data_IF_364487667113
#
_entry.id   IF_364487667113
#
_cell.length_a   1.000
_cell.length_b   1.000
_cell.length_c   1.000
_cell.angle_alpha   90.00
_cell.angle_beta   90.00
_cell.angle_gamma   90.00
#
_symmetry.space_group_name_H-M   'P 1'
#
loop_
_entity.id
_entity.type
_entity.pdbx_description
1 polymer ?
#
# COMPACT_ATOMS: atom_id res chain seq x y z
N UNK A 1 -7.72 15.37 -0.18
CA UNK A 1 -6.56 15.44 -0.97
C UNK A 1 -7.24 15.77 -2.28
N UNK A 2 -6.94 16.55 -3.36
CA UNK A 2 -6.68 15.96 -5.10
C UNK A 2 -5.86 14.94 -5.47
N UNK A 3 -6.26 14.24 -6.10
CA UNK A 3 -5.90 13.32 -7.00
C UNK A 3 -5.23 13.90 -7.96
N UNK A 4 -3.94 13.66 -8.55
CA UNK A 4 -3.49 14.48 -9.67
C UNK A 4 -3.86 12.69 -10.92
N UNK A 5 -4.81 13.28 -12.13
CA UNK A 5 -4.99 11.89 -12.77
C UNK A 5 -4.34 11.45 -13.67
N UNK A 6 -2.84 12.29 -13.58
CA UNK A 6 -1.73 11.47 -14.10
C UNK A 6 -0.95 10.21 -13.15
N UNK A 7 -1.21 10.24 -11.81
CA UNK A 7 -0.52 9.73 -10.71
C UNK A 7 -1.61 7.97 -10.92
N UNK A 8 -2.66 8.67 -10.30
CA UNK A 8 -3.73 7.78 -9.72
C UNK A 8 -3.61 6.53 -10.90
N UNK A 9 -3.51 6.25 -12.34
CA UNK A 9 -3.26 5.37 -13.12
C UNK A 9 -1.95 4.37 -12.92
N UNK A 10 -0.76 5.42 -12.35
CA UNK A 10 0.11 4.98 -12.18
C UNK A 10 0.64 3.63 -11.27
N UNK A 11 -0.04 4.46 -9.67
CA UNK A 11 -0.50 3.59 -8.73
C UNK A 11 -1.77 2.57 -8.97
N UNK A 12 -2.12 2.78 -9.98
CA UNK A 12 -3.50 1.81 -9.83
C UNK A 12 -2.65 -0.04 -11.10
N UNK A 13 -1.69 0.53 -11.70
CA UNK A 13 -0.35 -0.48 -12.08
C UNK A 13 -0.16 -0.99 -11.47
N UNK A 14 1.23 -0.11 -10.51
CA UNK A 14 2.10 -1.08 -9.69
C UNK A 14 1.20 -1.92 -8.78
N UNK A 15 -0.16 -1.71 -7.94
CA UNK A 15 -0.98 -2.47 -7.44
C UNK A 15 -1.75 -3.74 -8.24
N UNK A 16 -2.36 -3.17 -9.09
CA UNK A 16 -2.36 -4.43 -10.33
C UNK A 16 -1.37 -5.27 -10.44
N UNK A 17 -0.12 -5.37 -10.55
CA UNK A 17 1.10 -5.90 -10.85
C UNK A 17 1.31 -6.79 -9.64
N UNK A 18 1.03 -6.05 -8.33
CA UNK A 18 0.97 -6.45 -6.93
C UNK A 18 0.28 -8.01 -6.45
N UNK A 19 -1.17 -7.21 -6.61
CA UNK A 19 -2.13 -8.15 -6.80
C UNK A 19 -1.69 -9.31 -7.09
N UNK A 20 -1.61 -9.31 -8.51
CA UNK A 20 -1.47 -10.43 -9.49
C UNK A 20 0.15 -11.87 -9.20
N UNK A 21 0.89 -10.85 -8.57
CA UNK A 21 1.78 -11.50 -7.92
C UNK A 21 2.55 -11.71 -9.61
N UNK A 22 3.22 -10.27 -10.05
CA UNK A 22 3.94 -10.21 -11.53
C UNK A 22 5.10 -9.26 -10.75
N UNK A 23 6.41 -10.06 -10.67
CA UNK A 23 7.32 -9.09 -10.06
C UNK A 23 8.12 -8.35 -11.16
N UNK A 24 7.91 -8.66 -12.80
CA UNK A 24 8.41 -8.48 -13.56
C UNK A 24 7.74 -6.68 -13.95
N UNK A 25 6.72 -7.23 -14.13
CA UNK A 25 5.40 -6.09 -14.40
C UNK A 25 5.61 -5.01 -12.88
N UNK A 26 5.46 -5.18 -11.71
CA UNK A 26 5.82 -4.32 -10.55
C UNK A 26 7.15 -3.76 -11.22
N UNK A 27 8.01 -4.13 -10.85
CA UNK A 27 9.45 -3.88 -10.96
C UNK A 27 9.31 -2.55 -12.35
N UNK A 28 8.90 -3.16 -13.38
CA UNK A 28 8.25 -2.04 -14.50
C UNK A 28 7.99 -0.90 -14.25
N UNK A 29 6.61 -1.56 -13.05
CA UNK A 29 5.49 -0.41 -13.07
C UNK A 29 6.15 0.52 -11.96
N UNK A 30 7.29 0.40 -10.81
CA UNK A 30 8.05 1.12 -9.85
C UNK A 30 8.88 2.32 -11.03
N UNK A 31 9.43 1.60 -11.90
CA UNK A 31 10.42 2.12 -12.91
C UNK A 31 9.79 3.82 -13.44
N UNK A 32 8.37 3.84 -13.19
CA UNK A 32 7.01 4.99 -14.01
C UNK A 32 7.62 6.30 -12.51
N UNK A 33 7.98 5.86 -11.10
CA UNK A 33 7.89 6.74 -9.97
C UNK A 33 9.51 7.81 -10.31
N UNK A 34 9.08 8.87 -10.40
CA UNK A 34 10.14 9.54 -10.39
C UNK A 34 10.07 10.62 -8.93
N UNK A 35 11.20 11.52 -9.09
CA UNK A 35 11.53 12.90 -7.96
C UNK A 35 10.54 14.03 -8.47
N UNK A 36 9.64 13.82 -9.45
CA UNK A 36 8.41 14.23 -9.79
C UNK A 36 6.93 13.91 -9.54
N UNK A 37 6.81 12.76 -9.11
CA UNK A 37 5.79 12.48 -8.96
C UNK A 37 5.82 10.86 -7.88
N UNK A 38 6.97 11.02 -7.36
CA UNK A 38 6.90 9.94 -6.16
C UNK A 38 6.58 10.31 -4.98
N UNK A 39 6.73 11.65 -4.71
CA UNK A 39 6.07 11.91 -3.20
C UNK A 39 4.53 11.75 -3.50
N UNK A 40 3.74 12.86 -4.19
CA UNK A 40 2.03 12.09 -4.60
C UNK A 40 1.88 10.78 -4.27
N UNK A 41 2.74 9.98 -5.42
CA UNK A 41 2.48 8.36 -5.47
C UNK A 41 2.39 7.65 -4.22
N UNK A 42 3.40 8.55 -3.35
CA UNK A 42 3.92 7.51 -2.13
C UNK A 42 2.30 7.83 -0.64
N UNK A 43 2.36 9.19 -1.16
CA UNK A 43 1.00 9.93 -0.39
C UNK A 43 -0.52 9.03 -0.45
N UNK A 44 -1.03 8.72 -2.16
CA UNK A 44 -2.01 8.42 -2.35
C UNK A 44 -1.79 6.69 -1.82
N UNK A 45 -0.63 6.22 -2.24
CA UNK A 45 -0.45 4.81 -1.68
C UNK A 45 -0.81 4.77 0.11
N UNK A 46 -0.03 5.17 0.67
CA UNK A 46 -0.53 5.67 2.07
C UNK A 46 -1.01 6.00 2.28
N UNK A 47 -2.53 6.00 1.84
CA UNK A 47 -3.87 6.73 1.91
C UNK A 47 -4.50 5.33 1.80
N UNK A 48 -4.25 4.72 0.78
CA UNK A 48 -4.95 3.11 0.53
C UNK A 48 -4.59 2.42 1.28
N UNK A 49 -3.48 2.12 1.52
CA UNK A 49 -3.17 1.31 2.87
C UNK A 49 -3.78 1.74 4.16
N UNK A 50 -3.80 2.87 4.65
CA UNK A 50 -4.53 3.30 5.76
C UNK A 50 -5.43 3.17 5.53
N UNK A 51 -5.87 3.23 4.79
CA UNK A 51 -8.05 3.23 4.57
C UNK A 51 -8.31 1.27 4.42
N UNK A 52 -7.46 0.19 4.08
CA UNK A 52 -7.41 -1.23 3.28
C UNK A 52 -7.39 -1.33 5.03
N UNK A 53 -6.12 -0.76 6.08
CA UNK A 53 -5.86 -1.02 7.78
C UNK A 53 -6.80 -0.99 8.49
N UNK A 54 -7.96 -0.09 8.04
CA UNK A 54 -9.08 0.47 8.71
C UNK A 54 -10.55 0.21 8.93
N UNK A 55 -10.38 -0.41 7.65
CA UNK A 55 -11.20 -1.78 6.42
C UNK A 55 -11.57 -3.16 7.72
N UNK A 56 -10.42 -3.30 7.56
CA UNK A 56 -9.81 -5.09 7.86
C UNK A 56 -9.79 -5.07 10.16
N UNK A 57 -9.40 -3.48 10.55
CA UNK A 57 -9.23 -3.31 12.16
C UNK A 57 -10.45 -2.17 12.29
N UNK A 58 -11.28 -2.63 12.90
CA UNK A 58 -12.34 -1.72 13.76
C UNK A 58 -11.69 -0.93 14.92
N UNK A 59 -11.87 0.39 14.47
CA UNK A 59 -10.61 1.61 15.72
C UNK A 59 -9.23 1.81 15.38
N UNK A 60 -8.77 0.91 14.12
CA UNK A 60 -7.54 0.80 14.05
C UNK A 60 -6.44 -0.12 14.77
N UNK A 61 -5.29 -0.35 13.61
CA UNK A 61 -4.66 -1.38 13.87
C UNK A 61 -3.67 -1.41 15.14
N UNK A 62 -3.60 -2.27 15.87
CA UNK A 62 -2.28 -2.12 17.35
C UNK A 62 -0.87 -2.84 16.85
N UNK A 63 -0.14 -1.83 17.89
CA UNK A 63 1.12 -2.69 17.10
C UNK A 63 1.66 -4.30 16.86
N UNK A 64 0.68 -4.75 17.56
CA UNK A 64 0.87 -6.26 17.23
C UNK A 64 0.21 -6.88 16.22
N UNK A 65 -1.22 -6.29 15.94
CA UNK A 65 -1.85 -5.95 14.66
C UNK A 65 -0.76 -6.11 13.35
N UNK A 66 -0.27 -4.88 13.36
CA UNK A 66 1.05 -4.63 12.32
C UNK A 66 2.11 -5.54 12.34
N UNK A 67 3.13 -5.96 13.37
CA UNK A 67 3.72 -7.16 13.43
C UNK A 67 3.30 -8.39 12.86
N UNK A 68 1.76 -8.60 13.11
CA UNK A 68 1.24 -10.00 11.94
C UNK A 68 1.30 -9.86 10.81
N UNK A 69 0.50 -8.26 10.09
CA UNK A 69 0.33 -7.99 9.15
C UNK A 69 1.79 -8.25 8.32
N UNK A 70 3.11 -7.25 9.19
CA UNK A 70 4.35 -7.68 8.42
C UNK A 70 4.71 -9.11 8.26
N UNK A 71 4.46 -10.03 8.91
CA UNK A 71 4.99 -11.37 9.01
C UNK A 71 4.31 -12.14 8.31
N UNK A 72 2.80 -11.77 7.66
CA UNK A 72 2.22 -12.65 6.72
C UNK A 72 2.40 -11.71 5.40
N UNK A 73 2.78 -10.35 5.31
CA UNK A 73 3.24 -9.73 3.74
C UNK A 73 4.25 -10.42 3.39
N UNK A 74 5.53 -10.70 4.41
CA UNK A 74 6.56 -11.46 3.74
C UNK A 74 6.42 -12.76 4.02
N UNK A 75 5.85 -13.45 4.30
CA UNK A 75 5.53 -14.65 4.02
C UNK A 75 5.05 -14.83 2.99
N UNK A 76 3.96 -14.19 2.26
CA UNK A 76 3.15 -14.47 1.00
C UNK A 76 3.50 -13.58 0.09
N UNK A 77 4.24 -12.90 -0.02
CA UNK A 77 5.34 -11.83 -0.96
C UNK A 77 6.69 -12.03 -1.48
N UNK A 78 7.39 -13.31 -0.85
CA UNK A 78 8.37 -13.07 -0.70
C UNK A 78 9.37 -12.38 -1.91
N UNK A 79 8.47 -12.55 -2.94
CA UNK A 79 9.39 -11.98 -4.49
C UNK A 79 9.60 -10.51 -4.50
N UNK A 80 9.10 -9.96 -3.14
CA UNK A 80 9.38 -8.06 -3.67
C UNK A 80 10.26 -7.93 -2.37
N UNK A 81 11.31 -8.73 -1.94
CA UNK A 81 12.49 -9.16 -1.17
C UNK A 81 12.53 -8.31 0.37
N UNK A 82 10.98 -7.75 0.50
CA UNK A 82 10.88 -6.87 1.53
C UNK A 82 11.20 -7.94 3.08
N UNK A 83 11.98 -7.20 3.82
CA UNK A 83 11.86 -7.62 5.47
C UNK A 83 11.15 -7.23 6.05
N UNK A 84 10.40 -7.87 7.58
CA UNK A 84 9.72 -7.80 7.84
C UNK A 84 9.63 -6.66 9.34
N UNK A 85 10.99 -6.35 9.54
CA UNK A 85 11.18 -5.34 10.53
C UNK A 85 11.03 -3.87 9.28
N UNK A 86 11.05 -4.01 8.22
CA UNK A 86 10.82 -2.76 7.29
C UNK A 86 9.36 -2.53 6.90
N UNK A 87 8.85 -3.57 6.71
CA UNK A 87 6.93 -3.51 6.65
C UNK A 87 6.67 -3.34 7.60
N UNK A 88 7.34 -3.40 9.27
CA UNK A 88 6.59 -3.33 10.48
C UNK A 88 6.79 -1.70 10.56
N UNK A 89 8.32 -1.49 10.38
CA UNK A 89 7.97 0.31 10.85
C UNK A 89 7.64 1.33 9.97
N UNK A 90 7.45 0.82 9.01
CA UNK A 90 6.14 1.86 7.76
C UNK A 90 5.02 1.48 7.98
N UNK A 91 4.53 0.56 8.53
CA UNK A 91 3.09 0.52 8.59
C UNK A 91 2.71 1.66 10.32
N UNK A 92 4.22 1.20 10.99
CA UNK A 92 3.77 1.74 12.10
C UNK A 92 3.71 3.18 12.06
N UNK A 93 4.82 4.08 11.05
CA UNK A 93 5.33 5.30 10.83
C UNK A 93 3.78 5.75 10.64
N UNK A 94 3.42 5.03 9.30
CA UNK A 94 1.83 5.59 8.18
C UNK A 94 0.76 5.94 9.14
N UNK A 95 0.34 4.34 10.37
CA UNK A 95 -0.49 4.43 11.25
C UNK A 95 -0.60 5.69 12.62
N UNK A 96 0.69 6.01 12.73
CA UNK A 96 1.10 7.16 13.59
C UNK A 96 1.68 8.68 13.29
N UNK A 97 0.75 8.68 12.00
CA UNK A 97 1.69 10.12 11.18
C UNK A 97 2.49 10.66 11.22
N UNK A 98 3.57 9.46 11.30
CA UNK A 98 4.70 10.04 11.17
C UNK A 98 5.36 9.35 10.18
N UNK A 99 7.25 9.74 10.38
CA UNK A 99 8.12 8.81 8.70
C UNK A 99 8.28 7.61 9.19
N UNK A 100 8.83 6.14 8.60
CA UNK A 100 8.90 5.33 8.80
C UNK A 100 10.56 5.67 9.22
N UNK A 101 10.94 5.66 10.42
CA UNK A 101 12.16 5.83 11.64
C UNK A 101 12.78 4.12 10.48
N UNK A 102 14.24 4.67 10.26
CA UNK A 102 14.98 3.92 10.16
C UNK A 102 14.60 2.79 8.18
N UNK A 103 13.83 3.15 7.63
CA UNK A 103 13.21 2.48 6.79
C UNK A 103 13.66 3.37 5.66
N UNK A 104 14.30 3.03 4.46
CA UNK A 104 14.64 4.31 2.77
C UNK A 104 13.07 4.67 2.34
N UNK A 105 13.08 5.40 2.10
CA UNK A 105 12.11 5.59 1.03
C UNK A 105 11.25 5.07 0.34
N UNK A 106 12.33 4.37 -0.38
CA UNK A 106 12.18 3.35 -1.74
C UNK A 106 11.19 2.16 -1.39
N UNK A 107 11.96 1.20 -0.14
CA UNK A 107 11.81 0.39 0.91
C UNK A 107 10.16 0.79 1.27
N UNK A 108 9.85 2.02 1.84
CA UNK A 108 8.76 2.42 2.41
C UNK A 108 7.74 2.53 1.69
N UNK A 109 7.42 3.01 0.35
CA UNK A 109 6.78 2.67 -0.75
C UNK A 109 6.53 1.66 -1.73
N UNK A 110 7.53 0.59 -1.58
CA UNK A 110 7.41 -0.55 -1.46
C UNK A 110 6.39 -1.44 -1.01
N UNK A 111 7.05 -1.25 0.62
CA UNK A 111 5.97 -2.01 1.75
C UNK A 111 4.74 -1.37 1.94
N UNK A 112 4.39 -0.27 1.57
CA UNK A 112 2.73 -0.06 1.40
C UNK A 112 2.20 -0.25 -0.16
N UNK A 113 3.03 -0.29 -0.70
CA UNK A 113 1.59 -1.34 -2.40
C UNK A 113 1.90 -2.67 -1.95
N UNK A 114 2.58 -3.29 -1.31
CA UNK A 114 2.81 -4.69 -1.35
C UNK A 114 1.73 -4.91 -0.21
N UNK A 115 1.84 -4.40 1.04
CA UNK A 115 0.68 -4.46 1.92
C UNK A 115 -0.54 -4.55 1.72
N UNK A 116 -0.78 -3.18 0.89
CA UNK A 116 -2.27 -2.89 0.91
C UNK A 116 -2.43 -3.71 -0.51
N UNK A 117 -1.83 -4.41 -1.60
CA UNK A 117 -2.33 -5.24 -2.38
C UNK A 117 -2.16 -6.73 -1.59
N UNK A 118 -1.43 -7.34 -0.49
CA UNK A 118 -2.11 -7.96 0.13
C UNK A 118 -3.23 -8.27 0.64
N UNK A 119 -3.50 -7.10 1.55
CA UNK A 119 -4.55 -7.01 2.01
C UNK A 119 -6.24 -7.23 0.86
N UNK A 120 -5.83 -6.76 -0.07
CA UNK A 120 -6.81 -6.35 -1.10
C UNK A 120 -7.00 -7.63 -1.67
N UNK A 121 -6.12 -8.50 -1.60
CA UNK A 121 -6.40 -9.75 -2.27
C UNK A 121 -7.03 -10.91 -0.92
N UNK A 122 -6.49 -10.60 0.22
CA UNK A 122 -7.01 -11.36 0.98
C UNK A 122 -8.17 -11.06 2.00
N UNK A 123 -8.83 -9.68 1.52
CA UNK A 123 -10.44 -9.38 2.32
C UNK A 123 -11.56 -10.60 1.39
N UNK A 124 -12.26 -11.28 2.43
CA UNK A 124 -12.90 -12.49 2.26
C UNK A 124 -14.44 -12.12 1.61
N UNK A 125 -14.75 -10.58 1.28
CA UNK A 125 -15.88 -10.39 0.54
C UNK A 125 -15.93 -10.11 -0.75
N UNK A 126 -16.17 -11.56 -1.38
CA UNK A 126 -16.62 -11.06 -2.82
C UNK A 126 -17.85 -10.35 -2.99
N UNK A 127 -18.13 -9.56 -3.49
CA UNK A 127 -17.80 -9.26 -4.72
C UNK A 127 -17.34 -7.94 -5.53
N UNK A 128 -17.10 -7.05 -4.31
CA UNK A 128 -16.27 -5.96 -4.84
C UNK A 128 -15.17 -5.80 -5.50
N UNK A 129 -15.05 -6.11 -6.91
CA UNK A 129 -13.97 -5.93 -7.44
C UNK A 129 -12.43 -5.35 -6.84
N UNK A 130 -11.69 -5.34 -6.21
CA UNK A 130 -10.37 -4.92 -5.21
C UNK A 130 -10.28 -3.27 -6.17
N UNK A 131 -10.27 -3.17 -7.74
CA UNK A 131 -10.75 -2.09 -7.83
C UNK A 131 -11.75 -0.76 -7.83
N UNK A 132 -12.99 -1.40 -7.70
CA UNK A 132 -13.90 -0.43 -7.03
C UNK A 132 -13.53 -0.58 -5.80
N UNK A 133 -12.86 -1.07 -5.30
CA UNK A 133 -12.49 -0.22 -3.54
C UNK A 133 -11.83 0.72 -3.95
N UNK A 134 -10.91 0.39 -4.37
CA UNK A 134 -10.07 1.74 -4.73
C UNK A 134 -10.60 3.09 -5.35
N UNK A 135 -11.98 3.08 -6.12
CA UNK A 135 -12.67 4.14 -6.93
C UNK A 135 -13.48 4.69 -5.11
N UNK A 136 -13.44 3.71 -4.70
CA UNK A 136 -14.31 4.21 -3.47
C UNK A 136 -13.47 4.82 -2.34
N UNK A 137 -12.51 4.48 -1.89
CA UNK A 137 -11.27 5.18 -1.06
C UNK A 137 -10.94 6.45 -2.01
N UNK A 138 -10.61 6.48 -2.98
CA UNK A 138 -10.11 7.64 -4.18
C UNK A 138 -11.54 8.96 -4.05
N UNK A 139 -12.61 8.37 -3.92
CA UNK A 139 -13.70 9.18 -3.86
C UNK A 139 -13.57 9.72 -2.92
N UNK A 140 -13.71 8.88 -1.15
CA UNK A 140 -13.96 9.50 0.12
C UNK A 140 -12.38 10.31 0.31
N UNK A 141 -11.47 10.16 -0.10
CA UNK A 141 -9.94 10.95 0.02
C UNK A 141 -10.35 12.34 -0.78
N UNK A 142 -10.84 12.25 -2.22
CA UNK A 142 -11.14 13.52 -2.79
C UNK A 142 -12.39 14.50 -2.16
N UNK A 143 -13.25 14.22 -1.19
CA UNK A 143 -14.24 14.68 -0.27
C UNK A 143 -13.56 15.74 1.14
N UNK A 144 -12.48 15.02 1.38
CA UNK A 144 -11.46 15.71 2.69
C UNK A 144 -10.70 16.79 2.03
#
# INVERSE_FOLDING_TARGET
>A
MRIDPKIEPLVRQAFTAAIRVKPEEFAQALEAFDAANGGEAMALTGAITLAVLHHEYEGGPTDVDLAEVASDVVRTAPWSALDEQDVHGTLRGLVLGGPAVGVDPRTAFISLLVTAAYMLASSTEPPKRWWTYLDEVEALLERQ
#
